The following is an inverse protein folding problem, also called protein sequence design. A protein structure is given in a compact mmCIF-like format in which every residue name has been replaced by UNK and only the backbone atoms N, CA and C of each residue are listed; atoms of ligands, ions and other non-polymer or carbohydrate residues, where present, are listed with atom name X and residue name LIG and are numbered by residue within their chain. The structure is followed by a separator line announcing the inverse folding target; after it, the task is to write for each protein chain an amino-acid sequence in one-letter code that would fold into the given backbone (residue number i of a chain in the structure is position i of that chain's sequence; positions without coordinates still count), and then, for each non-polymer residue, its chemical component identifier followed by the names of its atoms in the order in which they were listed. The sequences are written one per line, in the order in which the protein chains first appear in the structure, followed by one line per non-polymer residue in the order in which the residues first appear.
data_IF_535425326026
#
_entry.id   IF_535425326026
#
_cell.length_a   1.000
_cell.length_b   1.000
_cell.length_c   1.000
_cell.angle_alpha   90.00
_cell.angle_beta   90.00
_cell.angle_gamma   90.00
#
_symmetry.space_group_name_H-M   'P 1'
#
loop_
_entity.id
_entity.type
_entity.pdbx_description
1 polymer ?
#
# COMPACT_ATOMS: atom_id res chain seq x y z
N UNK A 1 4.06 4.36 -21.85
CA UNK A 1 3.96 5.22 -20.42
C UNK A 1 2.60 5.73 -20.29
N UNK A 2 2.25 5.52 -19.24
CA UNK A 2 0.91 5.19 -18.58
C UNK A 2 0.51 6.43 -18.06
N UNK A 3 -1.05 6.52 -18.47
CA UNK A 3 -1.82 7.86 -17.59
C UNK A 3 -1.47 8.61 -16.39
N UNK A 4 -1.13 7.66 -15.61
CA UNK A 4 -0.62 7.85 -14.05
C UNK A 4 0.46 8.83 -14.21
N UNK A 5 1.43 7.85 -14.72
CA UNK A 5 2.94 8.63 -15.05
C UNK A 5 2.93 9.93 -15.86
N UNK A 6 1.94 10.11 -16.81
CA UNK A 6 1.94 11.79 -17.59
C UNK A 6 1.11 12.34 -16.22
N UNK A 7 0.01 12.25 -15.46
CA UNK A 7 -0.78 12.91 -14.47
C UNK A 7 0.64 13.13 -13.29
N UNK A 8 1.33 12.18 -13.32
CA UNK A 8 2.08 12.72 -12.17
C UNK A 8 3.00 13.82 -12.42
N UNK A 9 3.42 13.51 -13.96
CA UNK A 9 4.93 14.43 -14.55
C UNK A 9 4.52 15.84 -14.28
N UNK A 10 2.94 15.75 -14.66
CA UNK A 10 1.95 16.84 -14.81
C UNK A 10 2.26 17.46 -13.51
N UNK A 11 1.51 16.92 -12.49
CA UNK A 11 1.61 17.93 -11.24
C UNK A 11 2.81 17.86 -10.47
N UNK A 12 3.47 17.58 -10.64
CA UNK A 12 5.36 18.04 -10.23
C UNK A 12 5.63 18.79 -11.07
N UNK A 13 5.54 19.47 -12.26
CA UNK A 13 5.57 20.41 -13.44
C UNK A 13 4.93 21.72 -12.35
N UNK A 14 3.77 21.50 -11.64
CA UNK A 14 2.60 22.91 -11.56
C UNK A 14 2.61 23.20 -10.13
N UNK A 15 3.61 21.69 -9.18
CA UNK A 15 3.67 21.84 -7.89
C UNK A 15 4.25 23.23 -7.57
N UNK A 16 5.12 24.11 -7.90
CA UNK A 16 5.50 25.12 -7.21
C UNK A 16 4.40 26.55 -7.77
N UNK A 17 3.39 26.30 -8.28
CA UNK A 17 2.39 27.38 -8.95
C UNK A 17 2.18 27.50 -7.38
N UNK A 18 1.88 29.20 -6.85
CA UNK A 18 1.32 29.31 -5.59
C UNK A 18 -0.04 28.83 -5.70
N UNK A 19 -0.80 28.58 -4.75
CA UNK A 19 -1.67 27.77 -4.46
C UNK A 19 -2.61 26.99 -5.04
N UNK A 20 -1.64 25.98 -5.25
CA UNK A 20 -1.71 24.53 -6.81
C UNK A 20 -2.19 23.81 -5.90
N UNK A 21 -1.60 23.54 -4.72
CA UNK A 21 -1.82 22.72 -3.53
C UNK A 21 -3.41 22.39 -3.17
N UNK A 22 -3.96 23.88 -2.70
CA UNK A 22 -5.45 24.12 -2.26
C UNK A 22 -6.19 23.96 -3.36
N UNK A 23 -5.95 24.40 -4.33
CA UNK A 23 -6.62 24.44 -5.81
C UNK A 23 -7.39 23.15 -6.04
N UNK A 24 -6.20 21.93 -6.01
CA UNK A 24 -6.17 20.50 -6.45
C UNK A 24 -7.34 19.39 -5.08
N UNK A 25 -7.00 20.12 -3.79
CA UNK A 25 -7.88 19.64 -2.96
C UNK A 25 -9.38 20.04 -2.71
N UNK A 26 -9.55 21.78 -2.77
CA UNK A 26 -10.67 21.94 -3.08
C UNK A 26 -12.05 21.65 -4.47
N UNK A 27 -10.93 20.88 -5.51
CA UNK A 27 -11.24 20.65 -6.75
C UNK A 27 -11.78 18.82 -6.56
N UNK A 28 -10.69 18.26 -6.15
CA UNK A 28 -10.74 16.56 -5.90
C UNK A 28 -11.23 16.07 -4.78
N UNK A 29 -11.00 16.20 -3.69
CA UNK A 29 -10.84 15.72 -2.37
C UNK A 29 -11.94 16.00 -2.09
N UNK A 30 -13.10 14.98 -1.58
CA UNK A 30 -14.34 15.35 -0.35
C UNK A 30 -13.87 14.40 0.38
N UNK A 31 -14.95 14.69 1.89
CA UNK A 31 -14.91 14.17 2.71
C UNK A 31 -16.59 13.01 2.46
N UNK A 32 -16.16 11.71 3.05
CA UNK A 32 -16.81 10.70 2.87
C UNK A 32 -17.13 9.95 4.54
N UNK A 33 -17.72 10.80 5.41
CA UNK A 33 -18.03 10.07 6.89
C UNK A 33 -18.23 8.77 6.67
N UNK A 34 -19.32 8.19 5.77
CA UNK A 34 -19.77 6.86 5.68
C UNK A 34 -18.58 5.90 5.51
N UNK A 35 -17.83 6.25 5.07
CA UNK A 35 -16.15 5.43 4.49
C UNK A 35 -15.56 5.47 5.95
N UNK A 36 -15.49 6.18 6.44
CA UNK A 36 -14.14 6.26 7.65
C UNK A 36 -14.14 4.53 8.24
N UNK A 37 -12.93 4.41 8.75
CA UNK A 37 -12.23 2.98 9.07
C UNK A 37 -11.55 3.25 10.21
N UNK A 38 -11.02 1.84 11.03
CA UNK A 38 -9.84 2.09 11.66
C UNK A 38 -9.46 0.57 11.33
N UNK A 39 -8.70 0.74 10.86
CA UNK A 39 -7.61 -0.97 10.63
C UNK A 39 -6.06 -0.61 10.96
N UNK A 40 -5.82 -2.20 11.85
CA UNK A 40 -4.69 -2.30 12.45
C UNK A 40 -4.34 -1.00 13.07
N UNK A 41 -5.27 -0.58 13.61
CA UNK A 41 -4.62 0.76 14.68
C UNK A 41 -4.91 2.25 13.94
N UNK A 42 -5.02 2.51 12.91
CA UNK A 42 -4.72 3.71 11.97
C UNK A 42 -6.24 3.91 11.61
N UNK A 43 -6.63 5.10 11.53
CA UNK A 43 -7.89 5.99 11.10
C UNK A 43 -7.65 5.96 9.76
N UNK A 44 -8.14 5.64 8.84
CA UNK A 44 -8.36 6.10 7.58
C UNK A 44 -9.85 6.33 6.91
N UNK A 45 -9.77 7.74 6.51
CA UNK A 45 -10.42 8.97 5.67
C UNK A 45 -11.62 7.99 4.98
N UNK A 46 -11.13 7.00 4.65
CA UNK A 46 -11.96 6.12 3.34
C UNK A 46 -11.08 5.13 2.86
N UNK A 47 -11.78 3.88 2.56
CA UNK A 47 -10.97 3.03 2.19
C UNK A 47 -9.73 2.87 0.73
N UNK A 48 -10.17 3.74 0.01
CA UNK A 48 -9.13 4.01 -1.38
C UNK A 48 -7.35 4.65 -0.73
N UNK A 49 -6.88 3.83 -1.27
CA UNK A 49 -5.32 4.39 -1.37
C UNK A 49 -4.51 4.07 -3.06
N UNK A 50 -3.57 4.80 -3.39
CA UNK A 50 -2.30 4.42 -4.31
C UNK A 50 -1.76 3.48 -4.05
N UNK A 51 -1.76 2.12 -4.72
CA UNK A 51 -0.44 1.38 -5.02
C UNK A 51 0.63 2.44 -4.99
N UNK A 52 1.79 1.56 -4.68
CA UNK A 52 3.35 1.66 -4.99
C UNK A 52 3.77 1.15 -6.32
N UNK A 53 3.03 2.38 -7.70
CA UNK A 53 3.04 1.87 -9.28
C UNK A 53 3.84 3.14 -9.32
N UNK A 54 4.65 4.12 -8.84
CA UNK A 54 5.29 5.44 -9.62
C UNK A 54 6.39 5.58 -8.74
N UNK A 55 8.04 5.16 -10.22
CA UNK A 55 9.02 5.64 -9.33
C UNK A 55 9.08 7.01 -8.99
N UNK A 56 9.47 7.00 -7.61
CA UNK A 56 9.91 8.26 -6.96
C UNK A 56 8.38 9.07 -6.53
N UNK A 57 7.37 7.81 -6.17
CA UNK A 57 6.39 8.62 -5.69
C UNK A 57 6.22 8.90 -4.26
N UNK A 58 7.20 9.31 -3.58
CA UNK A 58 7.71 9.50 -2.92
C UNK A 58 7.38 11.75 -3.01
N UNK A 59 8.03 11.85 -3.86
CA UNK A 59 7.61 12.91 -4.45
C UNK A 59 6.30 13.36 -4.80
N UNK A 60 5.23 12.59 -4.64
CA UNK A 60 4.18 13.23 -5.06
C UNK A 60 2.88 12.83 -3.98
N UNK A 61 3.42 12.66 -2.38
CA UNK A 61 2.54 12.57 -1.14
C UNK A 61 1.70 13.50 -1.12
N UNK A 62 1.76 14.82 -1.02
CA UNK A 62 1.15 15.89 -1.26
C UNK A 62 0.24 16.08 -2.28
N UNK A 63 0.31 15.61 -3.72
CA UNK A 63 -0.54 15.64 -4.27
C UNK A 63 -1.37 14.45 -4.94
N UNK A 64 -0.98 13.56 -3.96
CA UNK A 64 -1.83 11.90 -3.92
C UNK A 64 -3.02 12.51 -3.04
N UNK A 65 -2.96 12.40 -1.86
CA UNK A 65 -3.66 13.47 -0.86
C UNK A 65 -4.83 14.39 -1.24
N UNK A 66 -4.32 15.14 -2.09
CA UNK A 66 -4.76 16.40 -2.73
C UNK A 66 -5.93 15.89 -3.59
N UNK A 67 -5.46 14.62 -4.69
CA UNK A 67 -6.66 14.14 -5.47
C UNK A 67 -7.65 12.95 -4.81
N UNK A 68 -7.56 12.82 -3.97
CA UNK A 68 -8.20 12.25 -3.11
C UNK A 68 -8.27 10.59 -2.52
N UNK A 69 -6.84 10.70 -2.39
CA UNK A 69 -6.19 9.40 -1.80
C UNK A 69 -6.21 9.23 -0.52
N UNK A 70 -6.42 8.46 0.63
CA UNK A 70 -6.28 8.50 2.11
C UNK A 70 -4.70 7.73 2.09
N UNK A 71 -4.58 7.34 1.55
CA UNK A 71 -2.90 6.35 2.27
C UNK A 71 -2.30 6.35 0.37
N UNK A 72 -1.23 5.77 0.20
CA UNK A 72 -0.31 5.65 -0.97
C UNK A 72 1.24 4.64 -0.08
N UNK A 73 1.71 3.65 -0.82
CA UNK A 73 2.72 3.01 -0.31
C UNK A 73 3.73 4.04 -0.92
N UNK A 74 5.30 3.37 -1.12
CA UNK A 74 6.25 4.06 -1.30
C UNK A 74 7.34 2.75 -1.58
N UNK A 75 7.88 2.30 -2.53
CA UNK A 75 8.82 1.49 -2.84
C UNK A 75 10.56 2.33 -2.58
N UNK A 76 11.39 1.97 -1.92
CA UNK A 76 12.28 2.62 -1.91
C UNK A 76 13.09 2.72 -3.34
N UNK A 77 13.63 1.56 -3.94
CA UNK A 77 14.04 1.02 -4.54
C UNK A 77 15.62 1.39 -4.96
N UNK A 78 16.24 1.79 -5.80
CA UNK A 78 17.63 2.76 -6.10
C UNK A 78 17.61 4.10 -5.48
N UNK A 79 16.48 4.64 -4.89
CA UNK A 79 16.81 6.04 -4.21
C UNK A 79 17.41 5.61 -3.20
N UNK A 80 18.60 6.15 -2.82
CA UNK A 80 19.14 6.56 -1.10
C UNK A 80 18.24 6.15 -0.32
N UNK A 81 18.00 5.62 0.96
CA UNK A 81 16.62 5.69 1.81
C UNK A 81 16.89 7.14 2.75
N UNK A 82 18.41 7.10 2.93
CA UNK A 82 18.14 8.59 3.68
C UNK A 82 17.62 9.61 3.12
N UNK A 83 17.78 9.87 1.45
CA UNK A 83 16.98 10.69 0.73
C UNK A 83 15.15 10.62 1.00
N UNK A 84 14.97 9.02 0.97
CA UNK A 84 13.36 8.55 0.88
C UNK A 84 13.30 9.38 2.42
N UNK A 85 13.83 9.16 3.54
CA UNK A 85 13.82 9.40 5.12
C UNK A 85 13.28 10.96 4.75
N UNK A 86 14.75 11.66 4.55
CA UNK A 86 14.48 13.04 4.22
C UNK A 86 13.15 14.09 3.70
N UNK A 87 12.28 13.33 2.14
CA UNK A 87 11.26 13.32 1.94
C UNK A 87 10.14 13.46 2.49
N UNK A 88 9.85 11.89 3.53
CA UNK A 88 8.82 11.44 4.27
C UNK A 88 8.91 12.65 5.25
N UNK A 89 10.03 12.66 6.15
CA UNK A 89 9.86 14.10 6.73
C UNK A 89 9.39 15.49 6.55
N UNK A 90 9.84 15.43 5.36
CA UNK A 90 9.15 16.85 4.45
C UNK A 90 8.24 16.82 3.97
N UNK A 91 7.10 15.81 4.03
CA UNK A 91 5.52 15.84 4.18
C UNK A 91 5.06 16.95 4.44
N UNK A 92 3.84 17.44 3.89
CA UNK A 92 2.98 18.55 4.93
C UNK A 92 1.15 17.56 4.61
N UNK A 93 1.39 16.90 3.76
CA UNK A 93 -0.11 16.80 3.85
C UNK A 93 -0.27 15.04 4.85
N UNK A 94 -1.20 15.25 5.44
CA UNK A 94 -1.81 14.03 6.19
C UNK A 94 -1.82 12.54 5.88
N UNK A 95 -1.48 12.22 4.33
CA UNK A 95 -1.88 10.98 3.90
C UNK A 95 -1.13 10.16 4.17
N UNK A 96 -1.41 8.84 4.53
CA UNK A 96 -1.09 7.78 5.38
C UNK A 96 0.13 6.93 4.61
N UNK A 97 1.17 6.98 5.01
CA UNK A 97 2.37 6.35 4.32
C UNK A 97 2.54 4.84 4.38
N UNK A 98 2.76 4.23 4.14
CA UNK A 98 2.96 2.64 3.82
C UNK A 98 4.21 2.90 3.14
N UNK A 99 5.79 2.28 3.85
CA UNK A 99 7.09 1.85 3.06
C UNK A 99 6.96 0.05 2.62
N UNK A 100 7.14 0.09 1.01
CA UNK A 100 7.18 -1.69 1.03
C UNK A 100 8.57 -2.04 0.76
N UNK A 101 9.24 -3.01 1.89
CA UNK A 101 10.39 -3.65 1.90
C UNK A 101 10.55 -4.63 1.15
N UNK A 102 11.44 -4.80 -0.05
CA UNK A 102 11.93 -6.02 -0.67
C UNK A 102 13.19 -6.41 -0.51
N UNK A 103 13.56 -7.65 -0.02
CA UNK A 103 15.14 -8.19 -0.29
C UNK A 103 15.54 -8.55 -1.86
N UNK A 104 15.97 -7.02 -2.58
CA UNK A 104 16.20 -7.18 -3.63
C UNK A 104 18.08 -7.55 -3.22
N UNK A 105 18.17 -8.25 -5.04
CA UNK A 105 19.77 -8.54 -5.00
C UNK A 105 20.22 -9.79 -4.93
N UNK A 106 21.47 -9.80 -5.55
CA UNK A 106 22.43 -11.57 -5.68
C UNK A 106 22.59 -11.88 -5.01
N UNK A 107 22.63 -11.69 -3.58
CA UNK A 107 23.12 -11.87 -2.35
C UNK A 107 22.24 -11.87 -1.43
N UNK A 108 21.48 -13.05 -0.91
CA UNK A 108 20.11 -13.01 -0.09
C UNK A 108 21.01 -12.27 1.20
N UNK A 109 21.99 -12.85 1.96
CA UNK A 109 22.43 -11.81 3.15
C UNK A 109 22.78 -10.44 3.15
N UNK A 110 23.04 -9.97 2.03
CA UNK A 110 23.18 -8.59 1.91
C UNK A 110 21.91 -7.56 1.30
N UNK A 111 20.80 -8.53 0.67
CA UNK A 111 19.20 -8.02 0.47
C UNK A 111 18.62 -8.34 1.64
N UNK A 112 18.78 -9.49 2.60
CA UNK A 112 18.11 -8.87 4.07
C UNK A 112 18.93 -7.82 4.81
N UNK A 113 20.20 -7.41 5.03
CA UNK A 113 20.54 -6.72 5.75
C UNK A 113 20.06 -5.41 4.91
N UNK A 114 19.94 -5.23 3.91
CA UNK A 114 19.39 -3.78 3.48
C UNK A 114 18.06 -3.60 3.45
N UNK A 115 17.33 -4.98 3.65
CA UNK A 115 15.65 -4.46 4.25
C UNK A 115 15.74 -4.01 5.53
N UNK A 116 16.51 -4.55 6.16
CA UNK A 116 16.80 -4.17 7.77
C UNK A 116 17.11 -2.63 8.07
N UNK A 117 17.96 -2.61 7.12
CA UNK A 117 18.61 -0.99 7.55
C UNK A 117 17.79 -0.36 6.75
N UNK A 118 16.65 -0.29 5.55
CA UNK A 118 15.53 -0.01 5.53
C UNK A 118 14.23 0.70 5.95
N UNK A 119 13.92 -0.65 7.11
CA UNK A 119 12.68 -0.94 8.03
C UNK A 119 13.34 0.20 9.03
N UNK A 120 14.52 0.39 9.79
CA UNK A 120 15.28 1.20 10.86
C UNK A 120 15.10 2.31 10.29
N UNK A 121 15.71 2.92 8.84
CA UNK A 121 16.30 4.25 9.00
C UNK A 121 14.48 5.33 8.35
N UNK A 122 13.16 4.40 8.36
CA UNK A 122 12.12 4.79 8.11
C UNK A 122 11.35 4.81 9.07
N UNK A 123 11.38 4.06 9.87
CA UNK A 123 10.67 3.38 10.96
C UNK A 123 9.74 5.04 11.27
N UNK A 124 10.23 5.89 11.96
CA UNK A 124 9.37 7.03 12.70
C UNK A 124 8.93 7.66 11.33
N UNK A 125 9.34 7.94 10.17
CA UNK A 125 8.67 8.66 9.05
C UNK A 125 7.33 8.06 7.99
N UNK A 126 7.46 6.76 8.78
CA UNK A 126 6.53 5.66 8.10
C UNK A 126 5.25 5.43 8.41
N UNK A 127 3.65 5.50 8.17
CA UNK A 127 2.57 4.88 9.63
C UNK A 127 2.73 3.47 9.44
N UNK A 128 2.86 2.80 8.36
CA UNK A 128 2.73 1.23 8.72
C UNK A 128 3.69 0.33 7.60
N UNK A 129 4.19 -0.57 7.32
CA UNK A 129 5.22 -1.37 6.50
C UNK A 129 4.60 -2.83 5.61
N UNK A 130 4.58 -2.57 4.40
CA UNK A 130 4.46 -3.91 3.82
C UNK A 130 5.48 -4.24 3.37
N UNK A 131 5.70 -5.70 3.87
CA UNK A 131 7.02 -6.91 3.49
C UNK A 131 6.61 -7.50 2.14
N UNK A 132 7.18 -6.94 0.75
CA UNK A 132 6.81 -8.28 -0.48
C UNK A 132 8.05 -8.91 -0.14
N UNK A 133 7.69 -10.52 -0.15
CA UNK A 133 8.77 -11.54 -0.13
C UNK A 133 8.93 -12.13 -1.27
N UNK A 134 8.49 -11.57 -2.48
CA UNK A 134 8.12 -12.47 -3.61
C UNK A 134 9.81 -11.98 -4.15
N UNK A 135 10.27 -12.51 -4.75
CA UNK A 135 11.23 -12.35 -5.56
C UNK A 135 11.48 -12.29 -6.63
N UNK A 136 11.36 -10.82 -7.93
CA UNK A 136 11.01 -10.87 -9.04
C UNK A 136 12.79 -11.74 -9.72
N UNK A 137 13.72 -11.58 -9.11
CA UNK A 137 15.00 -11.47 -9.42
C UNK A 137 14.91 -13.22 -9.25
N UNK A 138 15.12 -14.07 -10.85
CA UNK A 138 15.21 -15.33 -10.91
C UNK A 138 16.23 -16.42 -9.67
N UNK A 139 16.46 -15.73 -8.79
CA UNK A 139 17.23 -16.65 -7.69
C UNK A 139 16.28 -17.15 -7.00
N UNK A 140 16.31 -18.77 -6.99
CA UNK A 140 15.68 -20.15 -6.61
C UNK A 140 14.31 -19.86 -5.70
N UNK A 141 13.45 -19.96 -6.25
CA UNK A 141 11.93 -19.73 -5.25
C UNK A 141 12.68 -19.98 -4.01
N UNK A 142 12.16 -18.71 -3.20
CA UNK A 142 11.46 -19.05 -1.54
C UNK A 142 10.65 -19.28 -1.88
N UNK A 143 9.84 -20.61 -2.22
CA UNK A 143 9.02 -21.04 -2.49
C UNK A 143 8.40 -21.76 -1.58
N UNK A 144 9.33 -21.63 -0.04
CA UNK A 144 8.80 -21.77 1.22
C UNK A 144 8.85 -20.62 2.53
N UNK A 145 7.75 -19.91 2.90
CA UNK A 145 7.85 -19.76 3.68
C UNK A 145 9.05 -19.50 5.06
N UNK A 146 9.31 -20.58 5.40
CA UNK A 146 10.47 -21.15 6.01
C UNK A 146 11.77 -20.33 5.97
N UNK A 147 12.02 -20.61 4.64
CA UNK A 147 13.23 -19.43 4.88
C UNK A 147 13.45 -18.00 4.93
N UNK A 148 12.15 -17.06 4.74
CA UNK A 148 12.00 -15.82 5.16
C UNK A 148 11.73 -15.86 6.74
N UNK A 149 11.06 -16.74 7.46
CA UNK A 149 10.83 -16.75 9.07
C UNK A 149 11.92 -16.18 9.94
N UNK A 150 13.37 -16.56 9.56
CA UNK A 150 14.66 -15.29 10.55
C UNK A 150 13.85 -14.16 10.15
N UNK A 151 14.04 -13.15 8.85
CA UNK A 151 14.31 -12.18 8.82
C UNK A 151 12.77 -11.46 9.57
N UNK A 152 11.67 -11.94 8.81
CA UNK A 152 10.30 -11.92 9.13
C UNK A 152 10.55 -11.63 11.23
N UNK A 153 10.58 -12.51 11.78
CA UNK A 153 10.74 -12.15 13.28
C UNK A 153 11.89 -11.47 13.53
N UNK A 154 13.37 -11.31 12.97
CA UNK A 154 13.64 -10.25 13.34
C UNK A 154 13.16 -9.01 13.09
N UNK A 155 12.11 -8.80 11.92
CA UNK A 155 11.42 -7.16 11.90
C UNK A 155 10.79 -7.37 13.09
N UNK A 156 9.83 -8.08 13.24
CA UNK A 156 9.08 -8.05 14.20
C UNK A 156 9.28 -8.03 15.84
N UNK A 157 10.92 -8.42 15.86
CA UNK A 157 11.39 -8.32 17.56
C UNK A 157 11.75 -6.74 17.70
N UNK A 158 12.49 -6.23 16.09
CA UNK A 158 12.82 -4.66 16.06
C UNK A 158 11.92 -3.36 16.08
N UNK A 159 10.78 -4.28 16.08
CA UNK A 159 9.16 -3.55 16.19
C UNK A 159 9.37 -3.29 17.79
N UNK A 160 9.26 -4.07 18.77
CA UNK A 160 9.51 -4.04 20.03
C UNK A 160 10.66 -2.99 20.34
N UNK A 161 11.52 -2.57 19.85
CA UNK A 161 12.48 -1.17 20.14
C UNK A 161 12.25 0.08 19.97
N UNK A 162 11.11 0.04 19.72
CA UNK A 162 10.86 1.52 19.19
C UNK A 162 9.10 1.79 19.61
N UNK A 163 8.78 3.50 19.91
CA UNK A 163 7.95 3.91 21.19
C UNK A 163 6.66 3.52 20.59
N UNK A 164 6.77 4.27 18.91
CA UNK A 164 5.46 3.87 18.57
C UNK A 164 5.30 2.99 17.68
N UNK A 165 3.60 2.50 17.81
CA UNK A 165 3.82 0.67 17.03
C UNK A 165 3.83 1.50 15.73
N UNK A 166 3.85 0.35 14.80
CA UNK A 166 3.95 0.40 13.47
C UNK A 166 3.20 -0.77 12.75
N UNK A 167 2.09 -0.90 12.24
CA UNK A 167 1.37 -2.02 11.67
C UNK A 167 2.68 -2.43 10.52
N UNK A 168 2.81 -3.74 10.39
CA UNK A 168 3.63 -5.04 9.85
C UNK A 168 2.67 -5.78 8.71
N UNK A 169 2.83 -5.71 7.42
CA UNK A 169 1.84 -6.51 6.73
C UNK A 169 2.88 -7.54 5.73
N UNK A 170 2.00 -8.84 5.75
CA UNK A 170 2.42 -9.17 4.40
C UNK A 170 1.83 -8.85 2.98
N UNK A 171 3.00 -9.24 1.84
CA UNK A 171 2.25 -8.71 0.38
C UNK A 171 2.25 -10.45 -0.36
N UNK A 172 0.98 -10.40 -0.29
CA UNK A 172 0.80 -11.87 -1.47
C UNK A 172 0.93 -11.85 -2.87
N UNK A 173 1.96 -12.62 -2.99
CA UNK A 173 1.90 -12.87 -4.99
C UNK A 173 0.88 -13.11 -5.55
N UNK A 174 1.00 -12.46 -7.13
CA UNK A 174 -0.38 -12.91 -7.66
C UNK A 174 -0.01 -14.47 -8.50
N UNK A 175 1.47 -15.07 -8.36
CA UNK A 175 1.47 -16.32 -8.28
C UNK A 175 1.35 -17.14 -7.36
N UNK A 176 1.21 -17.30 -5.69
CA UNK A 176 0.67 -18.27 -4.75
C UNK A 176 -0.40 -19.13 -5.06
N UNK A 177 -0.33 -19.89 -4.91
CA UNK A 177 -1.45 -20.65 -4.59
C UNK A 177 -2.46 -20.85 -3.18
N UNK A 178 -3.58 -21.32 -3.42
CA UNK A 178 -4.18 -21.22 -2.02
C UNK A 178 -3.43 -21.96 -0.79
N UNK A 179 -2.38 -23.12 -0.91
CA UNK A 179 -1.92 -23.71 -0.50
C UNK A 179 -0.81 -22.65 0.56
N UNK A 180 -0.11 -21.95 -0.33
CA UNK A 180 0.70 -21.16 -0.13
C UNK A 180 -0.10 -19.45 0.85
N UNK A 181 -0.93 -19.62 0.59
CA UNK A 181 -1.46 -18.45 1.00
C UNK A 181 -2.15 -19.15 2.27
N UNK A 182 -2.55 -20.23 2.60
CA UNK A 182 -2.89 -20.71 3.90
C UNK A 182 -1.38 -20.66 4.60
N UNK A 183 -0.57 -21.48 4.21
CA UNK A 183 0.62 -21.52 5.23
C UNK A 183 1.20 -20.06 5.45
N UNK A 184 0.92 -18.48 4.78
CA UNK A 184 1.03 -17.44 5.10
C UNK A 184 0.51 -16.25 5.94
N UNK A 185 -0.90 -16.85 5.71
CA UNK A 185 -1.85 -16.47 6.70
C UNK A 185 -1.94 -17.42 8.34
N UNK A 186 -1.58 -18.35 8.47
CA UNK A 186 -1.51 -19.03 9.89
C UNK A 186 -0.36 -18.42 10.14
N UNK A 187 0.86 -17.96 9.50
CA UNK A 187 2.03 -17.13 10.10
C UNK A 187 1.81 -16.41 10.42
N UNK A 188 1.20 -15.46 9.71
CA UNK A 188 0.84 -13.61 10.08
C UNK A 188 -0.48 -14.08 11.20
N UNK A 189 -0.94 -14.58 11.49
CA UNK A 189 -2.12 -14.85 12.49
C UNK A 189 -1.21 -15.02 13.89
N UNK A 190 -0.46 -16.16 13.61
CA UNK A 190 0.75 -16.66 14.69
C UNK A 190 1.94 -15.61 15.95
N UNK A 191 2.62 -15.22 14.31
CA UNK A 191 3.55 -14.24 14.40
C UNK A 191 3.09 -13.01 15.05
N UNK A 192 1.80 -12.28 14.93
CA UNK A 192 1.45 -11.34 15.11
C UNK A 192 1.48 -9.92 14.04
N UNK A 193 1.56 -10.37 12.84
CA UNK A 193 1.06 -9.48 11.76
C UNK A 193 0.11 -8.77 11.77
N UNK A 194 -0.17 -7.33 11.12
CA UNK A 194 -1.40 -7.17 11.67
C UNK A 194 -2.35 -6.98 10.21
N UNK A 195 -1.95 -7.61 9.24
CA UNK A 195 -2.52 -7.85 7.69
C UNK A 195 -1.94 -8.47 6.68
N UNK A 196 -2.36 -8.22 5.60
CA UNK A 196 -1.85 -8.90 4.60
C UNK A 196 -2.45 -8.21 3.07
N UNK A 197 -1.53 -8.07 1.98
CA UNK A 197 -1.59 -6.86 0.94
C UNK A 197 -2.09 -8.19 -0.38
N UNK A 198 -3.45 -8.16 -0.91
CA UNK A 198 -3.81 -9.24 -1.71
C UNK A 198 -3.94 -8.90 -3.03
N UNK A 199 -3.53 -9.52 -4.09
CA UNK A 199 -4.14 -9.49 -5.29
C UNK A 199 -5.51 -10.07 -5.86
N UNK A 200 -6.02 -9.46 -6.47
CA UNK A 200 -7.75 -9.25 -6.94
C UNK A 200 -8.96 -9.71 -6.25
N UNK A 201 -9.85 -9.93 -6.55
CA UNK A 201 -10.89 -10.27 -5.60
C UNK A 201 -11.15 -11.93 -5.48
N UNK A 202 -10.45 -12.65 -6.30
CA UNK A 202 -10.29 -14.37 -6.17
C UNK A 202 -9.32 -14.19 -4.96
N UNK A 203 -8.49 -13.73 -4.23
CA UNK A 203 -7.19 -14.30 -3.46
C UNK A 203 -7.66 -13.33 -2.32
N UNK A 204 -8.26 -11.82 -2.37
CA UNK A 204 -8.77 -11.35 -0.93
C UNK A 204 -10.15 -11.98 -0.24
N UNK A 205 -10.87 -13.06 -1.47
CA UNK A 205 -11.88 -13.63 -1.13
C UNK A 205 -11.19 -14.74 0.24
N UNK A 206 -10.66 -15.52 -0.73
CA UNK A 206 -9.85 -16.79 0.13
C UNK A 206 -9.18 -16.44 1.41
N UNK A 207 -8.53 -15.12 1.67
CA UNK A 207 -7.71 -14.43 3.06
C UNK A 207 -8.99 -14.41 3.88
N UNK A 208 -10.15 -13.59 3.25
CA UNK A 208 -10.93 -13.55 4.18
C UNK A 208 -11.86 -14.56 4.76
N UNK A 209 -12.29 -15.20 3.91
CA UNK A 209 -12.44 -16.56 4.52
C UNK A 209 -11.80 -17.62 5.28
N UNK A 210 -10.74 -17.84 4.56
CA UNK A 210 -9.71 -18.90 5.52
C UNK A 210 -9.21 -17.63 6.97
N UNK A 211 -9.45 -16.95 6.78
CA UNK A 211 -8.58 -15.74 8.37
C UNK A 211 -10.47 -15.56 9.19
N UNK A 212 -11.35 -16.19 8.50
CA UNK A 212 -12.61 -15.41 9.00
C UNK A 212 -12.91 -13.92 9.59
N UNK A 213 -12.24 -13.31 8.98
CA UNK A 213 -12.04 -11.72 9.09
C UNK A 213 -11.01 -11.66 9.87
N UNK A 214 -10.63 -12.30 10.67
CA UNK A 214 -9.01 -12.06 11.63
C UNK A 214 -8.50 -10.78 11.35
N UNK A 215 -8.03 -10.84 10.08
CA UNK A 215 -6.60 -10.46 9.64
C UNK A 215 -7.03 -9.20 8.70
N UNK A 216 -7.02 -8.19 8.94
CA UNK A 216 -7.50 -7.31 7.81
C UNK A 216 -6.75 -7.19 6.72
N UNK A 217 -7.02 -7.09 5.23
CA UNK A 217 -6.63 -6.97 3.81
C UNK A 217 -6.77 -5.86 3.36
N UNK A 218 -5.82 -5.18 2.39
CA UNK A 218 -5.56 -4.70 1.96
C UNK A 218 -5.49 -5.29 0.45
N UNK A 219 -7.41 -4.63 -0.09
CA UNK A 219 -6.64 -5.86 -1.72
C UNK A 219 -6.78 -4.55 -2.72
N UNK A 220 -5.65 -4.67 -3.88
CA UNK A 220 -4.24 -4.44 -4.46
C UNK A 220 -4.93 -5.04 -6.12
N UNK A 221 -4.56 -4.15 -6.97
CA UNK A 221 -4.91 -4.74 -8.66
C UNK A 221 -5.09 -3.51 -9.23
N UNK A 222 -5.32 -3.79 -10.47
CA UNK A 222 -5.61 -2.75 -11.82
C UNK A 222 -7.05 -2.34 -11.76
N UNK A 223 -7.25 -1.31 -10.27
CA UNK A 223 -9.00 -1.27 -10.72
C UNK A 223 -9.25 -0.18 -11.45
N UNK A 224 -10.08 -0.86 -12.19
CA UNK A 224 -10.32 0.53 -13.86
C UNK A 224 -11.84 1.22 -13.60
N UNK A 225 -12.43 0.19 -12.59
CA UNK A 225 -14.25 0.62 -12.26
C UNK A 225 -14.54 0.77 -10.93
N UNK A 226 -15.61 1.28 -10.69
CA UNK A 226 -16.13 1.05 -9.70
C UNK A 226 -16.46 -0.19 -9.02
N UNK A 227 -17.41 -0.90 -10.07
CA UNK A 227 -17.68 -2.09 -10.04
C UNK A 227 -16.80 -3.03 -9.32
N UNK A 228 -14.91 -2.82 -9.63
CA UNK A 228 -14.05 -3.63 -9.28
C UNK A 228 -13.72 -3.22 -7.75
N UNK A 229 -13.88 -1.65 -7.62
CA UNK A 229 -13.26 -1.20 -6.49
C UNK A 229 -14.88 -1.81 -5.35
N UNK A 230 -15.83 -2.10 -5.52
CA UNK A 230 -16.98 -2.27 -4.40
C UNK A 230 -17.02 -3.63 -4.59
N UNK A 231 -16.51 -4.78 -4.97
CA UNK A 231 -16.52 -5.51 -5.38
C UNK A 231 -14.92 -6.55 -4.32
N UNK A 232 -13.91 -5.74 -4.19
CA UNK A 232 -12.92 -6.18 -3.70
C UNK A 232 -13.88 -6.31 -1.73
N UNK A 233 -13.90 -4.80 -1.73
CA UNK A 233 -14.57 -4.74 -0.13
C UNK A 233 -15.51 -5.96 0.01
N UNK A 234 -16.64 -6.23 -1.04
CA UNK A 234 -17.33 -7.27 -0.75
C UNK A 234 -16.93 -8.36 -0.64
N UNK A 235 -15.22 -8.78 -1.02
CA UNK A 235 -14.64 -9.95 -0.75
C UNK A 235 -13.97 -9.71 0.32
N UNK A 236 -14.10 -8.69 1.32
CA UNK A 236 -13.27 -8.80 2.34
C UNK A 236 -12.53 -7.47 2.53
N UNK A 237 -12.09 -7.30 1.38
CA UNK A 237 -10.89 -5.98 1.57
C UNK A 237 -11.06 -4.90 2.59
N UNK A 238 -10.15 -4.35 3.41
CA UNK A 238 -10.40 -3.69 4.45
C UNK A 238 -10.44 -2.54 3.96
N UNK A 239 -9.58 -2.49 3.04
CA UNK A 239 -8.93 -0.99 2.26
C UNK A 239 -8.65 -1.70 0.33
N UNK A 240 -8.06 -0.44 -0.01
CA UNK A 240 -8.12 -1.03 -1.61
C UNK A 240 -7.05 -0.20 -1.66
N UNK A 241 -5.83 -0.75 -2.43
CA UNK A 241 -4.69 -0.07 -3.56
C UNK A 241 -5.06 -0.18 -4.86
N UNK A 242 -5.41 0.68 -5.44
CA UNK A 242 -5.37 1.14 -6.91
C UNK A 242 -3.82 0.99 -7.51
N UNK A 243 -3.49 0.08 -8.34
CA UNK A 243 -1.98 0.13 -8.83
C UNK A 243 -1.94 1.01 -10.26
N UNK A 244 -3.21 1.00 -10.81
CA UNK A 244 -3.02 1.57 -12.28
C UNK A 244 -4.47 2.40 -11.97
N UNK A 245 -4.26 3.69 -12.08
CA UNK A 245 -5.25 4.83 -12.41
C UNK A 245 -6.13 4.67 -13.35
N UNK A 246 -7.89 4.58 -13.70
CA UNK A 246 -7.96 4.38 -15.04
C UNK A 246 -7.49 4.86 -16.50
N UNK A 247 -7.10 3.86 -17.08
CA UNK A 247 -6.14 4.39 -18.20
C UNK A 247 -6.90 5.96 -18.75
N UNK A 248 -7.85 6.20 -18.61
CA UNK A 248 -8.45 7.61 -19.44
C UNK A 248 -8.98 8.65 -18.56
N UNK A 249 -9.01 8.50 -16.94
CA UNK A 249 -9.92 9.39 -15.93
C UNK A 249 -9.09 10.56 -15.17
N UNK A 250 -7.65 10.24 -15.41
CA UNK A 250 -6.44 11.43 -14.54
C UNK A 250 -7.25 11.62 -13.19
N UNK A 251 -7.04 12.77 -12.44
CA UNK A 251 -6.92 13.53 -11.36
C UNK A 251 -8.07 12.97 -11.00
N UNK A 252 -9.68 12.75 -11.27
CA UNK A 252 -10.55 12.47 -10.94
C UNK A 252 -10.79 11.41 -10.67
N UNK A 253 -9.84 10.32 -10.75
CA UNK A 253 -10.50 9.20 -10.38
C UNK A 253 -10.94 8.25 -9.05
N UNK A 254 -10.13 8.71 -8.38
CA UNK A 254 -10.41 8.71 -7.05
C UNK A 254 -11.63 9.62 -6.47
N UNK A 255 -12.06 10.42 -6.71
CA UNK A 255 -13.39 11.12 -6.44
C UNK A 255 -14.13 10.54 -7.03
N UNK A 256 -14.42 10.14 -8.34
CA UNK A 256 -15.52 8.71 -9.10
C UNK A 256 -15.41 7.38 -7.90
N UNK A 257 -14.29 7.01 -7.90
CA UNK A 257 -14.46 5.54 -7.35
C UNK A 257 -15.09 5.65 -5.78
N UNK A 258 -14.57 6.82 -4.87
CA UNK A 258 -15.75 6.90 -3.98
C UNK A 258 -16.57 7.69 -3.50
N UNK A 259 -17.21 8.50 -4.41
CA UNK A 259 -19.09 8.78 -4.73
C UNK A 259 -19.52 7.64 -5.09
N UNK A 260 -18.87 6.29 -5.80
CA UNK A 260 -19.30 5.11 -6.35
C UNK A 260 -19.63 4.08 -4.97
N UNK A 261 -18.61 4.22 -4.32
CA UNK A 261 -18.31 3.34 -2.78
C UNK A 261 -19.32 3.53 -2.02
N UNK A 262 -19.49 5.07 -1.60
CA UNK A 262 -20.52 6.01 -0.72
C UNK A 262 -22.26 5.54 -1.52
N UNK A 263 -22.16 5.51 -2.79
CA UNK A 263 -23.62 5.30 -3.29
C UNK A 263 -23.47 4.29 -4.13
N UNK A 264 -23.82 3.06 -3.97
CA UNK A 264 -23.74 2.14 -5.00
C UNK A 264 -25.03 1.95 -5.55
N UNK A 265 -26.23 2.43 -5.05
CA UNK A 265 -27.68 2.57 -5.69
C UNK A 265 -27.63 3.32 -7.09
N UNK A 266 -26.91 4.48 -6.95
CA UNK A 266 -26.99 5.35 -8.36
C UNK A 266 -26.53 4.72 -9.38
N UNK A 267 -26.00 3.63 -9.58
CA UNK A 267 -25.73 2.84 -10.62
C UNK A 267 -26.30 2.14 -12.03
N UNK A 268 -27.44 2.04 -11.29
CA UNK A 268 -28.44 1.19 -11.95
C UNK A 268 -28.89 2.25 -13.12
#
# INVERSE_FOLDING_TARGET
MNSLQQSARRMLRKRHIPGYQLWIRLRYRREHPALERDVFGIHFRHPLGLAPVLERQVDLLDECDGIGFCFTGIIPGETPVETVAARLQARTSPIITSVELRAEGDEEEKAQRALIRQYSLLYDFTDYFVIDINRESGLTSLDDLSDWTPLLDEVLNLRLCYEKYRPILLRIAPGHTEEQMARILDFCLMSGFDGVVAPGITKVRFCAEYTKNRLPIIGSGAITTAEEAIALLQAGASLIEVAHGPKNRGLSSAKRLLQAIDNPQKQS
#
